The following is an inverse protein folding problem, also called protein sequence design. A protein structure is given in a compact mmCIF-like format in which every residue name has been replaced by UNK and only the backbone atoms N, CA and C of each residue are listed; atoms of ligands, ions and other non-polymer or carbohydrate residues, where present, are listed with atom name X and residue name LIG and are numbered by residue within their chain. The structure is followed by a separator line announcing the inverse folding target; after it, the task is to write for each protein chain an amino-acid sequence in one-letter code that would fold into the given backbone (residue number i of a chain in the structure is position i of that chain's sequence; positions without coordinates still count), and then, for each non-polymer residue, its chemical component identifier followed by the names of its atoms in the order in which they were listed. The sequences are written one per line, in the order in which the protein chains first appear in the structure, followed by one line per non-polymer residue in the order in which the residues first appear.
data_IF_833283483242
#
_entry.id   IF_833283483242
#
_cell.length_a   1.000
_cell.length_b   1.000
_cell.length_c   1.000
_cell.angle_alpha   90.00
_cell.angle_beta   90.00
_cell.angle_gamma   90.00
#
_symmetry.space_group_name_H-M   'P 1'
#
loop_
_entity.id
_entity.type
_entity.pdbx_description
1 polymer ?
#
# COMPACT_ATOMS: atom_id res chain seq x y z
N UNK A 1 -50.57 -51.94 -3.57
CA UNK A 1 -49.86 -50.98 -2.40
C UNK A 1 -48.64 -51.06 -3.30
N UNK A 2 -47.72 -49.68 -3.76
CA UNK A 2 -48.03 -48.55 -3.70
C UNK A 2 -46.70 -48.18 -4.34
N UNK A 3 -46.35 -47.57 -5.68
CA UNK A 3 -45.83 -46.47 -6.50
C UNK A 3 -45.38 -45.42 -5.84
N UNK A 4 -44.03 -45.48 -5.56
CA UNK A 4 -43.04 -44.23 -4.97
C UNK A 4 -42.80 -43.19 -6.59
N UNK A 5 -43.30 -42.45 -6.48
CA UNK A 5 -42.82 -41.52 -8.06
C UNK A 5 -41.47 -40.55 -6.83
N UNK A 6 -40.08 -40.72 -7.87
CA UNK A 6 -39.32 -39.72 -7.24
C UNK A 6 -39.82 -38.96 -8.49
N UNK A 7 -39.90 -37.58 -8.01
CA UNK A 7 -39.94 -36.75 -8.55
C UNK A 7 -37.97 -36.20 -8.75
N UNK A 8 -38.33 -35.32 -9.99
CA UNK A 8 -37.04 -34.95 -11.12
C UNK A 8 -37.16 -33.61 -10.40
N UNK A 9 -36.10 -32.65 -9.59
CA UNK A 9 -36.02 -31.54 -9.61
C UNK A 9 -35.56 -30.55 -10.77
N UNK A 10 -35.69 -30.12 -11.26
CA UNK A 10 -35.35 -29.29 -12.63
C UNK A 10 -34.33 -28.29 -11.63
N UNK A 11 -33.31 -28.50 -11.55
CA UNK A 11 -32.77 -27.00 -11.12
C UNK A 11 -32.43 -25.93 -12.24
N UNK A 12 -33.27 -25.43 -12.14
CA UNK A 12 -32.67 -24.10 -13.41
C UNK A 12 -31.62 -23.51 -13.11
N UNK A 13 -30.24 -23.99 -13.96
CA UNK A 13 -28.87 -23.27 -13.85
C UNK A 13 -29.22 -21.52 -14.05
N UNK A 14 -29.05 -20.93 -13.39
CA UNK A 14 -28.77 -19.62 -13.46
C UNK A 14 -27.65 -18.74 -14.70
N UNK A 15 -28.04 -18.12 -14.98
CA UNK A 15 -26.71 -17.46 -15.70
C UNK A 15 -25.26 -17.14 -15.66
N UNK A 16 -24.26 -18.03 -15.53
CA UNK A 16 -23.27 -17.77 -14.31
C UNK A 16 -22.39 -16.53 -15.53
N UNK A 17 -22.42 -15.22 -14.46
CA UNK A 17 -21.61 -13.50 -15.03
C UNK A 17 -20.58 -14.20 -15.47
N UNK A 18 -20.37 -14.18 -16.94
CA UNK A 18 -18.86 -13.91 -17.38
C UNK A 18 -17.92 -13.14 -16.82
N UNK A 19 -17.30 -13.85 -16.08
CA UNK A 19 -16.04 -13.17 -15.28
C UNK A 19 -15.17 -13.10 -16.64
N UNK A 20 -14.77 -11.70 -16.55
CA UNK A 20 -13.71 -11.25 -17.60
C UNK A 20 -12.00 -11.65 -16.97
N UNK A 21 -11.75 -12.66 -17.30
CA UNK A 21 -10.23 -12.80 -17.11
C UNK A 21 -9.44 -12.45 -17.86
N UNK A 22 -8.58 -10.95 -17.26
CA UNK A 22 -7.83 -10.29 -17.82
C UNK A 22 -6.58 -11.58 -18.06
N UNK A 23 -6.13 -11.77 -18.82
CA UNK A 23 -4.86 -12.55 -18.96
C UNK A 23 -3.87 -11.52 -19.23
N UNK A 24 -3.26 -11.03 -18.20
CA UNK A 24 -1.96 -10.47 -17.98
C UNK A 24 -0.91 -10.78 -18.12
N UNK A 25 -0.72 -11.24 -19.01
CA UNK A 25 0.82 -12.18 -20.50
C UNK A 25 1.67 -11.10 -19.24
N UNK A 26 1.91 -10.04 -18.55
CA UNK A 26 3.02 -9.34 -18.13
C UNK A 26 2.64 -9.50 -16.52
N UNK A 27 3.73 -10.01 -15.56
CA UNK A 27 3.30 -10.08 -14.36
C UNK A 27 3.13 -8.28 -13.93
N UNK A 28 2.17 -8.18 -13.50
CA UNK A 28 2.11 -6.56 -13.04
C UNK A 28 2.96 -5.88 -12.17
N UNK A 29 3.47 -6.71 -11.15
CA UNK A 29 4.69 -5.89 -10.65
C UNK A 29 6.37 -5.85 -11.50
N UNK A 30 6.24 -6.91 -12.29
CA UNK A 30 7.71 -6.89 -13.31
C UNK A 30 7.79 -5.86 -14.16
N UNK A 31 6.70 -5.27 -14.79
CA UNK A 31 5.98 -4.16 -15.30
C UNK A 31 6.22 -2.68 -14.21
N UNK A 32 5.78 -3.07 -13.39
CA UNK A 32 6.19 -1.74 -11.78
C UNK A 32 7.83 -1.63 -11.95
N UNK A 33 8.63 -3.00 -11.59
CA UNK A 33 10.05 -2.24 -10.90
C UNK A 33 11.20 -2.98 -12.90
N UNK A 34 11.10 -1.42 -13.17
CA UNK A 34 11.94 -0.76 -14.03
C UNK A 34 12.35 -2.29 -14.84
N UNK A 35 12.09 -2.36 -16.19
CA UNK A 35 12.97 -3.28 -17.33
C UNK A 35 13.45 -2.49 -17.71
N UNK A 36 14.36 -1.48 -17.48
CA UNK A 36 15.11 -0.72 -18.20
C UNK A 36 16.40 -0.51 -17.26
N UNK A 37 16.56 -1.10 -16.01
CA UNK A 37 18.23 -1.40 -15.39
C UNK A 37 18.56 -2.30 -14.97
N UNK A 38 19.17 -2.68 -16.57
CA UNK A 38 20.48 -3.74 -16.67
C UNK A 38 21.55 -3.66 -15.99
N UNK A 39 22.23 -2.73 -14.97
CA UNK A 39 22.97 -2.05 -14.68
C UNK A 39 23.58 -2.05 -13.37
N UNK A 40 22.96 -2.73 -12.11
CA UNK A 40 23.57 -3.07 -11.34
C UNK A 40 22.87 -4.86 -10.90
N UNK A 41 23.87 -5.85 -10.50
CA UNK A 41 23.70 -7.32 -9.85
C UNK A 41 23.02 -7.09 -8.56
N UNK A 42 21.97 -5.96 -8.21
CA UNK A 42 21.44 -5.40 -7.09
C UNK A 42 20.32 -6.33 -6.41
N UNK A 43 21.03 -6.94 -5.39
CA UNK A 43 19.67 -7.98 -4.96
C UNK A 43 17.94 -7.07 -4.82
N UNK A 44 17.01 -7.49 -5.20
CA UNK A 44 15.84 -7.22 -4.71
C UNK A 44 15.85 -6.87 -3.07
N UNK A 45 15.50 -5.40 -2.99
CA UNK A 45 15.26 -5.12 -1.45
C UNK A 45 13.69 -5.83 -0.90
N UNK A 46 13.06 -5.80 -1.07
CA UNK A 46 12.08 -7.27 -1.11
C UNK A 46 12.31 -8.64 -1.12
N UNK A 47 11.34 -9.13 -0.77
CA UNK A 47 10.53 -10.22 -0.58
C UNK A 47 9.14 -10.53 -1.21
N UNK A 48 8.76 -11.16 -1.75
CA UNK A 48 7.73 -11.79 -2.13
C UNK A 48 6.67 -12.14 -1.42
N UNK A 49 5.74 -11.74 -0.25
CA UNK A 49 5.26 -12.55 1.02
C UNK A 49 3.72 -12.67 0.61
N UNK A 50 2.89 -12.24 -0.49
CA UNK A 50 1.80 -13.11 -1.05
C UNK A 50 1.98 -12.67 -2.36
N UNK A 51 1.00 -13.16 -3.23
CA UNK A 51 0.99 -13.22 -4.75
C UNK A 51 -0.39 -14.55 -5.17
N UNK A 52 -1.17 -13.20 -5.74
CA UNK A 52 -2.49 -13.74 -6.92
C UNK A 52 -2.79 -13.49 -7.58
N UNK A 53 -2.44 -13.87 -9.09
CA UNK A 53 -1.99 -13.18 -9.86
C UNK A 53 -3.76 -13.16 -10.66
N UNK A 54 -4.62 -14.10 -10.01
CA UNK A 54 -6.33 -14.27 -10.60
C UNK A 54 -6.67 -13.01 -10.07
N UNK A 55 -6.32 -12.45 -9.15
CA UNK A 55 -6.98 -11.13 -8.63
C UNK A 55 -5.80 -10.09 -8.75
N UNK A 56 -4.56 -9.99 -9.52
CA UNK A 56 -3.69 -9.06 -9.33
C UNK A 56 -3.14 -8.46 -8.25
N UNK A 57 -3.45 -9.51 -7.10
CA UNK A 57 -3.32 -9.13 -5.56
C UNK A 57 -1.50 -8.97 -5.47
N UNK A 58 -0.13 -8.40 -4.85
CA UNK A 58 0.46 -8.72 -4.41
C UNK A 58 0.90 -8.12 -3.02
N UNK A 59 1.61 -9.34 -2.39
CA UNK A 59 2.22 -8.08 -1.00
C UNK A 59 3.74 -8.09 -1.06
N UNK A 60 4.07 -7.09 -0.96
CA UNK A 60 5.50 -7.01 -0.92
C UNK A 60 6.37 -7.34 0.67
N UNK A 61 7.26 -7.22 1.01
CA UNK A 61 7.99 -7.25 1.99
C UNK A 61 9.17 -6.86 1.97
N UNK A 62 9.70 -5.40 2.60
CA UNK A 62 10.93 -4.65 2.34
C UNK A 62 10.46 -3.37 3.15
N UNK A 63 11.70 -2.55 3.19
CA UNK A 63 11.40 -1.21 3.08
C UNK A 63 10.75 -0.52 2.07
N UNK A 64 9.44 0.24 2.25
CA UNK A 64 9.00 0.85 1.11
C UNK A 64 9.18 2.02 0.16
N UNK A 65 10.57 3.00 0.85
CA UNK A 65 11.29 3.55 0.43
C UNK A 65 12.46 3.30 -0.92
N UNK A 66 13.23 2.12 -0.23
CA UNK A 66 13.93 1.35 -1.62
C UNK A 66 12.59 0.52 -2.84
N UNK A 67 11.87 0.22 -2.16
CA UNK A 67 10.87 -0.86 -3.16
C UNK A 67 10.17 0.29 -3.58
N UNK A 68 9.95 1.36 -3.25
CA UNK A 68 9.03 2.58 -4.51
C UNK A 68 10.61 2.95 -5.08
N UNK A 69 11.87 3.40 -4.73
CA UNK A 69 12.76 3.72 -5.49
C UNK A 69 13.43 2.61 -6.65
N UNK A 70 13.14 1.41 -6.70
CA UNK A 70 13.30 0.56 -8.06
C UNK A 70 12.17 0.64 -8.30
N UNK A 71 10.69 1.04 -8.58
CA UNK A 71 9.68 1.01 -8.83
C UNK A 71 10.15 1.89 -10.47
N UNK A 72 8.87 1.68 -11.69
CA UNK A 72 8.81 2.85 -12.56
C UNK A 72 8.52 3.96 -12.42
N UNK A 73 8.52 4.67 -13.36
CA UNK A 73 8.38 6.25 -12.93
C UNK A 73 6.83 5.94 -13.38
N UNK A 74 5.40 6.84 -12.69
CA UNK A 74 4.23 7.10 -14.09
C UNK A 74 3.69 5.79 -13.94
N UNK A 75 3.70 5.52 -12.93
CA UNK A 75 3.10 3.91 -13.15
C UNK A 75 2.20 3.33 -11.82
N UNK A 76 1.79 4.09 -11.23
CA UNK A 76 1.03 4.13 -10.09
C UNK A 76 -0.30 5.08 -10.44
N UNK A 77 -1.33 4.69 -10.78
CA UNK A 77 -2.87 5.86 -10.68
C UNK A 77 -3.50 6.31 -9.51
N UNK A 78 -2.93 5.26 -8.08
CA UNK A 78 -3.40 5.83 -6.53
C UNK A 78 -2.77 5.60 -5.81
N UNK A 79 -1.84 5.83 -4.89
CA UNK A 79 -1.24 5.77 -3.45
C UNK A 79 -2.11 5.76 -2.17
N UNK A 80 -2.36 5.18 -1.52
CA UNK A 80 -2.87 5.04 -0.21
C UNK A 80 -1.87 4.84 1.42
N UNK A 81 -1.72 5.95 1.87
CA UNK A 81 -0.30 5.57 2.48
C UNK A 81 -0.77 6.26 4.27
N UNK A 82 -0.77 5.14 5.41
CA UNK A 82 -0.90 5.19 6.43
C UNK A 82 0.70 4.94 7.47
N UNK A 83 1.04 6.46 7.02
CA UNK A 83 2.75 6.45 7.91
C UNK A 83 3.05 6.93 9.63
N UNK A 84 4.03 6.07 9.65
CA UNK A 84 4.00 6.64 11.32
C UNK A 84 3.49 7.74 11.94
N UNK A 85 2.81 8.07 13.63
CA UNK A 85 2.43 9.27 13.82
C UNK A 85 3.33 9.28 14.58
N UNK A 86 4.63 8.99 15.44
CA UNK A 86 5.60 9.30 15.95
C UNK A 86 5.47 9.32 17.60
N UNK A 87 4.11 8.82 17.98
CA UNK A 87 3.31 8.47 19.43
C UNK A 87 4.19 7.89 20.22
N UNK A 88 5.03 7.06 20.23
CA UNK A 88 4.93 5.88 20.76
C UNK A 88 6.49 6.51 21.64
N UNK A 89 6.25 7.09 23.03
CA UNK A 89 7.53 7.72 23.67
C UNK A 89 7.18 7.06 25.43
N UNK A 90 6.68 5.87 25.42
CA UNK A 90 6.73 5.19 26.52
C UNK A 90 5.73 5.21 27.29
N UNK A 91 4.59 6.47 27.07
CA UNK A 91 3.58 6.42 28.15
C UNK A 91 2.74 5.31 28.12
N UNK A 92 1.25 5.59 28.94
CA UNK A 92 0.37 4.73 29.14
C UNK A 92 -0.39 5.78 29.17
N UNK A 93 -1.98 5.31 28.63
CA UNK A 93 -3.02 6.03 28.29
C UNK A 93 -4.22 4.75 28.90
N UNK A 94 -5.49 5.51 28.90
CA UNK A 94 -6.51 4.60 29.82
C UNK A 94 -7.40 4.17 28.22
N UNK A 95 -7.51 3.32 27.79
CA UNK A 95 -8.15 2.48 26.76
C UNK A 95 -9.39 1.84 27.16
N UNK A 96 -10.97 2.10 27.69
CA UNK A 96 -12.08 1.51 27.77
C UNK A 96 -11.89 1.35 29.31
N UNK A 97 -11.26 2.26 29.99
CA UNK A 97 -11.64 2.03 31.88
C UNK A 97 -9.86 1.29 32.16
N UNK A 98 -8.88 0.91 31.03
CA UNK A 98 -7.82 -0.05 31.06
C UNK A 98 -6.59 0.72 31.46
N UNK A 99 -5.81 0.38 31.54
CA UNK A 99 -3.78 1.38 31.35
C UNK A 99 -3.78 0.54 29.93
N UNK A 100 -3.38 0.78 29.33
CA UNK A 100 -2.44 0.25 27.79
C UNK A 100 -1.38 1.47 27.47
N UNK A 101 -0.16 0.74 26.93
CA UNK A 101 0.53 1.57 26.95
C UNK A 101 0.75 1.72 25.45
N UNK A 102 0.95 2.95 25.14
CA UNK A 102 1.09 4.24 23.90
C UNK A 102 1.97 3.81 22.38
N UNK A 103 2.68 2.75 23.26
CA UNK A 103 3.80 2.33 22.07
C UNK A 103 3.30 1.39 20.99
N UNK A 104 3.45 1.55 19.92
CA UNK A 104 2.76 0.75 18.50
C UNK A 104 4.02 0.11 18.52
N UNK A 105 5.36 0.57 18.29
CA UNK A 105 6.60 -0.42 17.36
C UNK A 105 7.68 0.75 18.07
N UNK A 106 8.67 0.16 17.46
CA UNK A 106 9.79 1.02 17.11
C UNK A 106 9.78 1.94 16.52
N UNK A 107 9.49 1.50 15.02
CA UNK A 107 9.02 2.33 13.67
C UNK A 107 7.70 3.27 14.07
N UNK A 108 7.59 3.51 15.30
CA UNK A 108 6.43 4.47 15.64
C UNK A 108 7.26 5.32 16.61
N UNK A 109 8.50 5.31 16.84
CA UNK A 109 8.83 6.47 17.81
C UNK A 109 9.55 7.65 17.21
N UNK A 110 9.71 8.88 17.66
CA UNK A 110 10.05 9.83 17.22
C UNK A 110 11.70 10.40 17.14
N UNK A 111 12.20 10.49 16.31
CA UNK A 111 13.85 11.06 16.04
C UNK A 111 13.68 12.21 16.50
N UNK A 112 12.95 13.15 16.35
CA UNK A 112 13.25 14.71 16.82
C UNK A 112 12.27 15.04 15.14
N UNK A 113 11.72 16.54 15.45
CA UNK A 113 10.65 17.24 14.31
C UNK A 113 11.29 16.87 13.40
N UNK A 114 13.19 17.39 12.93
CA UNK A 114 13.71 17.16 12.02
C UNK A 114 13.89 15.82 11.08
N UNK A 115 14.05 15.07 12.32
CA UNK A 115 14.43 13.67 11.18
C UNK A 115 13.20 13.04 11.09
N UNK A 116 12.06 13.34 11.70
CA UNK A 116 10.49 13.10 11.04
C UNK A 116 9.79 13.36 9.89
N UNK A 117 10.38 14.88 9.75
CA UNK A 117 10.08 15.54 8.53
C UNK A 117 10.66 15.38 7.43
N UNK A 118 12.04 15.05 7.62
CA UNK A 118 13.34 14.24 6.16
C UNK A 118 12.68 12.81 5.97
N UNK A 119 12.26 12.18 7.19
CA UNK A 119 11.71 10.70 7.10
C UNK A 119 10.22 10.88 5.81
N UNK A 120 9.43 12.19 6.26
CA UNK A 120 8.19 12.38 6.04
C UNK A 120 8.73 12.76 4.12
N UNK A 121 9.32 13.32 4.08
CA UNK A 121 9.88 13.60 2.95
C UNK A 121 10.15 12.70 1.78
N UNK A 122 11.12 12.11 2.10
CA UNK A 122 11.73 11.15 1.75
C UNK A 122 10.98 9.92 1.01
N UNK A 123 9.63 9.30 1.68
CA UNK A 123 8.97 8.77 1.27
C UNK A 123 8.14 9.45 0.53
N UNK A 124 7.61 10.35 0.64
CA UNK A 124 6.16 11.49 0.33
C UNK A 124 7.28 11.13 -1.50
N UNK A 125 8.30 11.87 -1.58
CA UNK A 125 9.34 12.10 -2.73
C UNK A 125 9.12 10.62 -3.64
N UNK A 126 9.51 9.66 -3.22
CA UNK A 126 9.30 8.20 -3.53
C UNK A 126 8.21 7.97 -4.11
N UNK A 127 7.03 8.10 -3.48
CA UNK A 127 5.59 7.99 -4.33
C UNK A 127 5.14 9.24 -5.63
N UNK A 128 5.82 10.39 -5.19
CA UNK A 128 5.61 11.09 -6.05
C UNK A 128 5.80 11.03 -7.61
N UNK A 129 7.28 10.37 -7.58
CA UNK A 129 7.79 10.11 -8.27
C UNK A 129 6.94 8.53 -9.47
N UNK A 130 6.40 7.54 -8.54
CA UNK A 130 6.02 6.66 -9.42
C UNK A 130 4.58 6.79 -9.46
N UNK A 131 3.84 7.82 -8.68
CA UNK A 131 2.70 8.39 -8.90
C UNK A 131 2.27 9.17 -10.72
N UNK A 132 1.39 8.84 -11.23
CA UNK A 132 1.44 9.67 -13.06
C UNK A 132 1.04 10.55 -12.36
N UNK A 133 1.19 11.30 -14.13
CA UNK A 133 0.84 13.15 -13.72
C UNK A 133 -0.84 13.21 -12.85
N UNK A 134 -1.73 12.02 -13.77
CA UNK A 134 -2.83 12.76 -13.34
C UNK A 134 -3.43 11.65 -12.03
N UNK A 135 -2.05 10.85 -11.32
CA UNK A 135 -2.42 10.13 -10.65
C UNK A 135 -2.67 10.53 -9.19
N UNK A 136 -3.59 10.46 -7.85
CA UNK A 136 -3.66 10.40 -6.75
C UNK A 136 -3.53 10.26 -5.57
N UNK A 137 -2.81 10.62 -4.55
CA UNK A 137 -2.05 10.05 -3.22
C UNK A 137 -2.92 10.42 -2.03
N UNK A 138 -3.57 9.66 -0.93
CA UNK A 138 -3.96 9.97 -0.17
C UNK A 138 -3.35 8.88 1.25
N UNK A 139 -3.14 10.93 2.19
CA UNK A 139 -2.47 9.94 3.73
C UNK A 139 -3.51 10.54 4.21
N UNK A 140 -3.31 9.54 5.50
CA UNK A 140 -4.05 9.42 6.85
C UNK A 140 -3.23 10.04 7.54
N UNK A 141 -3.54 10.29 8.80
CA UNK A 141 -3.03 11.19 10.23
C UNK A 141 -4.12 11.33 11.32
N UNK A 142 -3.31 11.68 12.27
CA UNK A 142 -3.57 12.23 13.40
C UNK A 142 -3.26 13.97 13.13
N UNK A 143 -3.58 15.08 14.58
CA UNK A 143 -3.05 16.36 14.40
C UNK A 143 -1.58 16.47 15.06
N UNK A 144 -0.81 15.27 14.71
CA UNK A 144 0.38 15.16 15.13
C UNK A 144 1.47 15.03 13.98
N UNK A 145 0.75 14.66 12.96
CA UNK A 145 1.75 14.43 11.31
C UNK A 145 1.23 14.90 10.24
N UNK A 146 -0.46 14.98 10.79
CA UNK A 146 -1.27 15.54 9.20
C UNK A 146 -0.43 17.10 8.64
N UNK A 147 -0.20 17.83 9.58
CA UNK A 147 0.60 19.36 9.64
C UNK A 147 2.01 19.25 8.92
N UNK A 148 2.58 18.58 9.63
CA UNK A 148 4.38 18.04 8.74
C UNK A 148 4.32 17.76 7.62
N UNK A 149 3.08 16.28 7.19
CA UNK A 149 2.78 16.25 6.23
C UNK A 149 2.64 16.82 5.06
N UNK A 150 1.38 17.46 5.62
CA UNK A 150 0.66 19.08 4.28
C UNK A 150 1.89 19.98 3.60
N UNK A 151 2.94 20.19 4.74
CA UNK A 151 4.03 21.54 4.75
C UNK A 151 4.92 20.05 3.59
N UNK A 152 5.55 19.48 3.99
CA UNK A 152 6.34 18.46 3.01
C UNK A 152 5.62 17.82 1.73
N UNK A 153 4.33 18.00 1.52
CA UNK A 153 3.77 18.13 0.36
C UNK A 153 4.21 19.37 -0.59
N UNK A 154 3.51 20.65 0.38
CA UNK A 154 4.12 22.04 -0.59
C UNK A 154 5.42 22.23 -0.50
N UNK A 155 6.66 21.81 0.04
CA UNK A 155 7.86 21.50 0.07
C UNK A 155 7.89 20.81 -1.96
N UNK A 156 7.56 20.13 -1.63
CA UNK A 156 7.83 18.56 -3.12
C UNK A 156 6.60 19.38 -4.19
N UNK A 157 6.49 20.81 -4.24
CA UNK A 157 5.71 21.45 -5.34
C UNK A 157 4.14 20.05 -5.62
N UNK A 158 3.67 18.99 -4.86
CA UNK A 158 2.80 18.01 -5.15
C UNK A 158 1.35 18.87 -4.96
N UNK A 159 1.19 20.03 -4.69
CA UNK A 159 0.44 20.45 -4.41
C UNK A 159 -0.47 21.22 -5.74
N UNK A 160 -0.97 20.05 -6.79
CA UNK A 160 -1.64 20.53 -8.17
C UNK A 160 -3.08 20.86 -7.24
N UNK A 161 -3.37 22.00 -7.70
CA UNK A 161 -4.57 23.03 -7.53
C UNK A 161 -5.88 21.92 -8.68
#
# INVERSE_FOLDING_TARGET
MEKVNKIKSNKTKSPRKRIKTYSLSIDPCEFYISEANPATENKKPFTIYYDNPEHSIRLLNGDCIEVLNQARENSVDMIFADPPYFLSNGGITCHAGKMVSVNKGKWDKSRGVEENHKFTLEWLKACQRVLKPNGTIWVSGTTHIIYSVGFAMQELGAVSV
#
